data_IF_658134411423
#
_entry.id   IF_658134411423
#
_cell.length_a   1.000
_cell.length_b   1.000
_cell.length_c   1.000
_cell.angle_alpha   90.00
_cell.angle_beta   90.00
_cell.angle_gamma   90.00
#
_symmetry.space_group_name_H-M   'P 1'
#
loop_
_entity.id
_entity.type
_entity.pdbx_description
1 polymer ?
#
# COMPACT_ATOMS: atom_id res chain seq x y z
N UNK A 1 -16.10 -34.14 -53.31
CA UNK A 1 -16.80 -33.94 -52.70
C UNK A 1 -16.31 -33.68 -51.37
N UNK A 2 -15.84 -32.54 -51.08
CA UNK A 2 -14.81 -32.67 -49.89
C UNK A 2 -15.41 -32.07 -48.36
N UNK A 3 -15.56 -33.67 -47.41
CA UNK A 3 -16.49 -33.27 -46.05
C UNK A 3 -15.40 -31.98 -45.51
N UNK A 4 -16.17 -30.92 -45.16
CA UNK A 4 -15.44 -29.87 -44.03
C UNK A 4 -16.03 -30.64 -42.78
N UNK A 5 -14.92 -30.88 -41.60
CA UNK A 5 -15.65 -31.29 -40.24
C UNK A 5 -15.61 -30.09 -39.13
N UNK A 6 -16.61 -30.09 -38.31
CA UNK A 6 -16.48 -28.58 -37.77
C UNK A 6 -15.89 -28.50 -36.84
N UNK A 7 -15.36 -26.98 -37.42
CA UNK A 7 -14.44 -25.95 -36.26
C UNK A 7 -14.71 -26.14 -35.38
N UNK A 8 -14.28 -26.93 -34.33
CA UNK A 8 -14.22 -27.18 -32.66
C UNK A 8 -13.28 -26.30 -32.30
N UNK A 9 -13.50 -24.77 -31.79
CA UNK A 9 -12.73 -23.91 -31.57
C UNK A 9 -12.62 -24.13 -29.67
N UNK A 10 -11.34 -24.80 -29.38
CA UNK A 10 -11.36 -24.97 -27.94
C UNK A 10 -11.55 -23.94 -27.04
N UNK A 11 -12.80 -23.53 -26.69
CA UNK A 11 -12.64 -22.19 -25.27
C UNK A 11 -11.69 -22.29 -24.57
N UNK A 12 -10.89 -21.33 -24.31
CA UNK A 12 -10.39 -21.15 -23.40
C UNK A 12 -10.99 -20.00 -21.94
N UNK A 13 -11.58 -20.75 -20.94
CA UNK A 13 -12.22 -19.69 -20.26
C UNK A 13 -11.15 -18.30 -19.90
N UNK A 14 -11.58 -17.17 -19.70
CA UNK A 14 -10.82 -16.09 -19.38
C UNK A 14 -11.12 -16.06 -18.05
N UNK A 15 -11.72 -16.71 -17.10
CA UNK A 15 -11.95 -16.40 -16.38
C UNK A 15 -11.63 -17.82 -15.09
N UNK A 16 -10.58 -18.30 -14.63
CA UNK A 16 -10.25 -19.53 -13.84
C UNK A 16 -11.70 -19.63 -12.71
N UNK A 17 -12.56 -20.89 -12.33
CA UNK A 17 -13.44 -20.92 -11.35
C UNK A 17 -12.89 -20.86 -10.23
N UNK A 18 -12.52 -19.34 -9.28
CA UNK A 18 -12.10 -19.12 -7.75
C UNK A 18 -13.01 -18.10 -7.79
N UNK A 19 -13.91 -17.74 -6.70
CA UNK A 19 -14.26 -16.79 -5.73
C UNK A 19 -13.89 -15.92 -5.80
N UNK A 20 -14.21 -14.65 -4.49
CA UNK A 20 -13.29 -13.69 -4.40
C UNK A 20 -12.16 -14.49 -3.33
N UNK A 21 -11.04 -14.99 -3.73
CA UNK A 21 -9.78 -15.04 -2.83
C UNK A 21 -9.46 -13.97 -2.15
N UNK A 22 -9.51 -14.09 -1.24
CA UNK A 22 -9.18 -12.85 -0.41
C UNK A 22 -7.70 -12.68 -0.86
N UNK A 23 -7.59 -11.30 -1.49
CA UNK A 23 -6.42 -10.91 -2.09
C UNK A 23 -5.34 -10.58 -1.49
N UNK A 24 -4.06 -11.75 -1.00
CA UNK A 24 -3.03 -11.39 -0.07
C UNK A 24 -2.53 -10.10 0.22
N UNK A 25 -2.51 -9.76 1.01
CA UNK A 25 -2.49 -7.98 1.22
C UNK A 25 -1.31 -8.07 0.47
N UNK A 26 -1.57 -6.90 -0.20
CA UNK A 26 -0.18 -5.90 -1.56
C UNK A 26 0.51 -5.34 -1.12
N UNK A 27 1.67 -4.98 -1.16
CA UNK A 27 2.65 -4.32 -0.42
C UNK A 27 2.57 -2.75 -0.53
N UNK A 28 2.08 -2.08 0.52
CA UNK A 28 1.78 -0.60 0.61
C UNK A 28 2.52 0.06 -0.04
N UNK A 29 1.65 1.41 -0.72
CA UNK A 29 2.16 1.99 -1.64
C UNK A 29 3.11 3.31 -0.74
N UNK A 30 4.18 3.52 -1.62
CA UNK A 30 5.29 4.25 -0.81
C UNK A 30 3.90 6.32 -0.16
N UNK A 31 3.25 6.49 -1.27
CA UNK A 31 2.28 7.41 -1.06
C UNK A 31 1.98 6.81 0.29
N UNK A 32 1.17 5.87 0.33
CA UNK A 32 0.37 5.99 1.30
C UNK A 32 1.01 5.75 2.85
N UNK A 33 2.86 5.42 2.78
CA UNK A 33 3.17 5.34 4.22
C UNK A 33 3.39 6.88 4.09
N UNK A 34 4.02 7.56 3.26
CA UNK A 34 4.11 8.59 3.69
C UNK A 34 3.19 10.20 3.77
N UNK A 35 2.17 9.82 3.11
CA UNK A 35 0.92 10.04 3.63
C UNK A 35 0.32 10.04 5.17
N UNK A 36 0.50 8.78 5.47
CA UNK A 36 0.79 8.26 7.15
C UNK A 36 1.40 8.88 7.71
N UNK A 37 2.71 9.22 7.49
CA UNK A 37 3.76 9.87 8.72
C UNK A 37 2.96 11.20 8.74
N UNK A 38 2.92 12.41 7.58
CA UNK A 38 2.64 13.20 7.67
C UNK A 38 1.30 14.15 8.35
N UNK A 39 0.19 12.99 8.17
CA UNK A 39 -0.91 13.07 8.76
C UNK A 39 -1.23 13.03 10.29
N UNK A 40 0.35 11.23 10.87
CA UNK A 40 0.68 11.17 12.19
C UNK A 40 0.81 12.53 12.77
N UNK A 41 2.10 12.73 12.49
CA UNK A 41 2.83 14.47 12.60
C UNK A 41 1.81 15.33 12.89
N UNK A 42 0.90 15.89 11.80
CA UNK A 42 0.05 16.89 12.05
C UNK A 42 -0.64 17.04 13.00
N UNK A 43 -1.62 15.75 12.99
CA UNK A 43 -2.14 15.88 14.13
C UNK A 43 -1.95 15.62 15.85
N UNK A 44 -0.24 14.92 15.86
CA UNK A 44 0.44 15.00 16.98
C UNK A 44 0.77 16.57 17.41
N UNK A 45 0.83 17.37 16.58
CA UNK A 45 1.05 18.93 16.63
C UNK A 45 -0.35 19.36 16.75
N UNK A 46 -1.63 18.72 16.74
CA UNK A 46 -2.94 19.57 17.04
C UNK A 46 -2.93 20.52 16.23
N UNK A 47 -2.56 20.28 14.40
CA UNK A 47 -2.41 21.49 13.97
C UNK A 47 -3.40 20.91 12.42
N UNK A 48 -4.44 21.68 11.99
CA UNK A 48 -5.49 21.55 10.95
C UNK A 48 -4.75 21.44 9.67
N UNK A 49 -5.56 21.34 8.54
CA UNK A 49 -5.05 20.42 7.59
C UNK A 49 -4.64 22.31 6.81
N UNK A 50 -5.67 23.32 7.22
CA UNK A 50 -5.19 24.38 6.76
C UNK A 50 -4.04 25.12 6.95
N UNK A 51 -3.94 25.01 8.09
CA UNK A 51 -2.24 25.59 8.91
C UNK A 51 -1.05 24.95 8.31
N UNK A 52 -1.21 23.67 7.91
CA UNK A 52 -0.07 23.11 7.50
C UNK A 52 -0.28 23.26 5.64
N UNK A 53 -1.16 23.35 5.22
CA UNK A 53 -0.55 23.45 3.81
C UNK A 53 -0.51 24.92 3.65
N UNK A 54 -0.77 25.82 4.18
CA UNK A 54 -0.61 27.47 4.02
C UNK A 54 1.04 27.88 3.96
N UNK A 55 1.63 27.00 5.34
CA UNK A 55 2.95 26.98 5.33
C UNK A 55 3.86 25.94 4.12
N UNK A 56 3.42 24.84 4.03
CA UNK A 56 3.65 24.50 2.62
C UNK A 56 3.46 24.79 1.29
N UNK A 57 2.55 26.14 1.05
CA UNK A 57 2.21 26.53 -0.20
C UNK A 57 1.74 25.71 -1.09
N UNK A 58 0.80 24.68 -0.59
CA UNK A 58 -0.03 23.83 -0.87
C UNK A 58 -1.66 24.18 -0.89
N UNK A 59 -2.64 23.70 -1.56
CA UNK A 59 -3.77 23.67 -1.16
C UNK A 59 -4.28 22.88 -0.11
N UNK A 60 -5.18 23.15 0.95
CA UNK A 60 -6.00 22.05 1.58
C UNK A 60 -6.80 20.76 1.27
N UNK A 61 -6.84 20.89 -0.02
CA UNK A 61 -7.76 19.72 -1.00
C UNK A 61 -6.42 19.05 -1.68
N UNK A 62 -5.28 19.51 -2.31
CA UNK A 62 -4.28 18.65 -2.44
C UNK A 62 -3.58 17.73 -0.92
N UNK A 63 -3.35 18.65 0.32
CA UNK A 63 -2.93 18.21 1.15
C UNK A 63 -3.78 17.00 1.78
N UNK A 64 -4.53 17.25 1.38
CA UNK A 64 -6.16 15.71 2.33
C UNK A 64 -5.32 15.03 1.21
N UNK A 65 -5.35 14.92 -0.07
CA UNK A 65 -5.35 13.69 -1.09
C UNK A 65 -4.06 13.31 -0.91
N UNK A 66 -2.75 13.55 0.00
CA UNK A 66 -1.27 13.38 -0.18
C UNK A 66 -1.59 12.39 1.58
N UNK A 67 -1.99 13.27 2.29
CA UNK A 67 -2.65 12.23 3.40
C UNK A 67 -2.96 11.01 3.57
N UNK A 68 -3.62 10.73 2.44
CA UNK A 68 -4.77 9.69 2.31
C UNK A 68 -4.43 9.08 0.97
N UNK A 69 -2.96 9.15 0.63
CA UNK A 69 -2.19 8.27 -0.77
C UNK A 69 -3.02 8.51 -1.66
N UNK A 70 -3.55 9.39 -1.94
CA UNK A 70 -4.40 9.55 -3.15
C UNK A 70 -3.44 9.91 -4.15
N UNK A 71 -2.52 10.22 -4.15
CA UNK A 71 -1.31 11.38 -4.90
C UNK A 71 -0.05 11.05 -5.06
N UNK A 72 1.04 10.71 -6.15
CA UNK A 72 2.37 10.94 -5.81
C UNK A 72 2.72 12.84 -5.64
N UNK A 73 3.17 12.87 -4.54
CA UNK A 73 3.97 14.23 -4.49
C UNK A 73 5.33 14.31 -5.40
N UNK A 74 5.81 15.66 -5.60
CA UNK A 74 7.11 15.66 -6.27
C UNK A 74 8.13 15.56 -5.30
N UNK A 75 9.39 15.39 -5.38
CA UNK A 75 9.80 15.48 -3.66
C UNK A 75 10.14 17.14 -3.62
N UNK A 76 10.11 17.91 -4.16
CA UNK A 76 10.04 19.59 -3.57
C UNK A 76 8.58 19.83 -2.74
N UNK A 77 7.43 19.03 -3.02
CA UNK A 77 6.23 18.91 -2.30
C UNK A 77 6.17 18.30 -1.16
N UNK A 78 6.99 17.19 -1.05
CA UNK A 78 7.08 16.20 0.03
C UNK A 78 8.07 17.12 1.14
N UNK A 79 9.20 17.62 0.71
CA UNK A 79 9.91 18.53 1.08
C UNK A 79 9.45 19.89 2.11
N UNK A 80 9.13 20.52 0.95
CA UNK A 80 7.83 21.24 1.37
C UNK A 80 6.68 21.17 2.86
N UNK A 81 6.33 19.77 2.66
CA UNK A 81 5.21 19.09 3.40
C UNK A 81 5.98 18.77 5.09
N UNK A 82 7.14 18.46 4.99
CA UNK A 82 7.86 17.96 6.00
C UNK A 82 8.39 19.45 6.95
N UNK A 83 8.90 20.24 5.97
CA UNK A 83 9.10 21.69 6.68
C UNK A 83 8.30 22.13 7.24
N UNK A 84 6.98 22.50 6.46
CA UNK A 84 6.10 22.93 7.25
C UNK A 84 5.63 21.75 8.88
N UNK A 85 6.21 20.65 8.72
CA UNK A 85 5.86 19.71 10.13
C UNK A 85 7.20 19.89 11.27
N UNK A 86 7.85 21.04 10.93
CA UNK A 86 9.55 20.97 11.19
C UNK A 86 9.79 19.76 10.78
N UNK A 87 9.65 19.01 10.02
CA UNK A 87 10.77 17.73 9.85
C UNK A 87 11.76 18.31 8.77
N UNK A 88 13.19 17.53 8.80
CA UNK A 88 13.43 17.49 7.78
C UNK A 88 12.82 16.00 6.42
N UNK A 89 13.89 16.43 5.17
CA UNK A 89 12.82 15.38 4.32
C UNK A 89 13.81 13.80 4.71
N UNK A 90 14.81 13.87 5.37
CA UNK A 90 15.30 12.36 5.37
C UNK A 90 14.79 12.17 7.31
N UNK A 91 14.40 12.96 7.69
CA UNK A 91 13.66 12.14 8.75
C UNK A 91 11.97 11.71 8.26
N UNK A 92 11.37 12.65 7.39
CA UNK A 92 9.81 11.86 7.00
C UNK A 92 10.33 10.31 6.01
N UNK A 93 11.67 10.24 5.45
CA UNK A 93 11.64 9.27 5.00
C UNK A 93 12.50 7.90 5.73
N UNK A 94 12.77 8.62 7.27
CA UNK A 94 13.30 7.27 7.94
C UNK A 94 11.87 6.88 8.78
N UNK A 95 11.14 7.60 9.11
CA UNK A 95 9.79 7.59 9.84
C UNK A 95 8.90 6.62 8.58
N UNK A 96 8.63 6.83 7.65
CA UNK A 96 8.40 5.54 6.43
C UNK A 96 8.41 4.66 6.27
N UNK A 97 10.12 4.70 6.08
CA UNK A 97 10.88 3.29 6.12
C UNK A 97 10.43 2.21 7.11
N UNK A 98 10.41 2.68 8.84
CA UNK A 98 9.60 2.17 9.68
C UNK A 98 8.35 1.51 9.48
N UNK A 99 7.80 2.17 9.21
CA UNK A 99 6.03 2.43 8.81
C UNK A 99 6.40 1.18 7.10
N UNK A 100 6.70 1.10 6.74
CA UNK A 100 6.95 -0.25 6.06
C UNK A 100 7.43 -1.31 6.42
N UNK A 101 8.61 -1.08 6.91
CA UNK A 101 9.31 -2.49 7.99
C UNK A 101 8.20 -3.25 9.07
N UNK A 102 7.47 -1.95 9.71
CA UNK A 102 6.22 -2.83 10.46
C UNK A 102 5.44 -4.01 9.24
N UNK A 103 5.16 -3.10 8.24
CA UNK A 103 4.02 -3.80 7.41
C UNK A 103 4.56 -4.78 7.07
N UNK A 104 6.20 -5.23 6.35
CA UNK A 104 6.53 -6.30 6.06
C UNK A 104 6.49 -7.52 7.10
N UNK A 105 7.05 -7.05 8.36
CA UNK A 105 7.16 -7.74 9.62
C UNK A 105 5.52 -8.61 9.47
N UNK A 106 4.92 -7.90 10.05
CA UNK A 106 3.54 -8.28 10.20
C UNK A 106 2.67 -9.50 8.82
N UNK A 107 3.35 -8.92 7.44
CA UNK A 107 3.70 -9.93 6.52
C UNK A 107 4.11 -11.68 6.88
N UNK A 108 5.03 -11.26 7.23
CA UNK A 108 5.95 -12.39 7.21
C UNK A 108 5.15 -13.04 8.22
N UNK A 109 4.86 -12.48 9.83
CA UNK A 109 4.07 -13.42 10.24
C UNK A 109 2.88 -13.65 9.98
N UNK A 110 2.24 -13.65 9.19
CA UNK A 110 0.78 -13.91 8.71
C UNK A 110 0.75 -15.15 7.39
N UNK A 111 1.88 -15.06 6.98
CA UNK A 111 2.43 -16.58 6.28
C UNK A 111 2.98 -17.90 6.71
N UNK A 112 3.15 -17.95 8.14
CA UNK A 112 3.18 -19.31 9.17
C UNK A 112 2.23 -19.62 9.71
N UNK A 113 1.04 -19.55 9.56
CA UNK A 113 -0.54 -20.02 9.94
C UNK A 113 -0.89 -21.48 8.46
N UNK A 114 0.00 -21.42 8.02
CA UNK A 114 -0.50 -22.44 6.79
C UNK A 114 -0.26 -23.76 6.69
N UNK A 115 0.36 -24.11 7.45
CA UNK A 115 0.57 -25.71 7.54
C UNK A 115 0.25 -26.28 8.71
N UNK A 116 -1.00 -27.56 8.70
CA UNK A 116 -1.18 -28.85 8.53
C UNK A 116 -1.71 -29.37 8.00
N UNK A 117 -1.58 -30.54 7.75
CA UNK A 117 -0.41 -31.73 7.67
C UNK A 117 -0.67 -32.72 7.22
N UNK A 118 0.56 -33.45 6.18
CA UNK A 118 0.19 -34.56 5.92
C UNK A 118 1.53 -35.95 6.47
N UNK A 119 1.80 -36.14 7.56
CA UNK A 119 2.83 -36.61 8.61
C UNK A 119 2.30 -37.92 9.60
N UNK A 120 1.67 -39.05 8.56
CA UNK A 120 1.48 -40.28 9.08
C UNK A 120 3.07 -40.62 9.59
N UNK A 121 3.35 -40.32 10.89
CA UNK A 121 4.08 -41.35 11.30
C UNK A 121 2.97 -42.33 12.70
N UNK A 122 2.66 -43.33 12.54
CA UNK A 122 2.51 -44.32 13.24
C UNK A 122 3.44 -44.94 13.31
N UNK A 123 4.71 -45.31 14.26
CA UNK A 123 5.02 -46.01 14.33
C UNK A 123 4.30 -46.83 15.56
N UNK A 124 4.58 -48.80 15.13
CA UNK A 124 4.21 -49.81 15.85
C UNK A 124 5.65 -50.75 15.66
#
# INVERSE_FOLDING_TARGET
>A
MSTQGPNEARVIPLRPPGGPQPAAPKEPLWRDLVGGVLRRERLAQQRTLKDVSEEARISVPYLSELERGRKEASSEVLAAAAHALGLGLGELLSLAQEDLVTHSRRRGHGRVAGGPGNGLCLAA
#
